data_IF_094102959354
#
_entry.id   IF_094102959354
#
_cell.length_a   1.000
_cell.length_b   1.000
_cell.length_c   1.000
_cell.angle_alpha   90.00
_cell.angle_beta   90.00
_cell.angle_gamma   90.00
#
_symmetry.space_group_name_H-M   'P 1'
#
loop_
_entity.id
_entity.type
_entity.pdbx_description
1 polymer ?
#
# COMPACT_ATOMS: atom_id res chain seq x y z
N UNK A 1 -5.58 -0.65 -19.14
CA UNK A 1 -4.29 -1.02 -18.02
C UNK A 1 -3.58 -2.62 -18.46
N UNK A 2 -2.47 -2.57 -18.83
CA UNK A 2 -1.27 -3.00 -19.05
C UNK A 2 -1.31 -4.15 -17.92
N UNK A 3 -1.63 -5.32 -18.20
CA UNK A 3 -1.56 -6.41 -17.07
C UNK A 3 -0.21 -7.38 -16.65
N UNK A 4 0.67 -6.29 -16.65
CA UNK A 4 1.96 -6.52 -16.92
C UNK A 4 2.42 -6.59 -15.92
N UNK A 5 2.17 -6.15 -14.38
CA UNK A 5 3.17 -6.13 -13.04
C UNK A 5 2.15 -6.53 -11.66
N UNK A 6 2.33 -8.09 -11.83
CA UNK A 6 1.57 -9.01 -10.29
C UNK A 6 2.56 -9.12 -10.03
N UNK A 7 2.39 -9.48 -8.32
CA UNK A 7 3.19 -9.87 -7.72
C UNK A 7 2.32 -11.46 -7.16
N UNK A 8 3.14 -12.56 -7.56
CA UNK A 8 2.40 -13.61 -7.29
C UNK A 8 3.24 -14.82 -6.64
N UNK A 9 2.91 -15.15 -5.62
CA UNK A 9 3.82 -15.75 -4.42
C UNK A 9 3.85 -17.27 -5.41
N UNK A 10 5.54 -17.61 -5.30
CA UNK A 10 6.09 -18.80 -5.84
C UNK A 10 6.24 -19.89 -5.25
N UNK A 11 5.52 -20.13 -4.00
CA UNK A 11 5.88 -21.22 -2.88
C UNK A 11 4.63 -21.31 -1.96
N UNK A 12 4.06 -20.77 -1.15
CA UNK A 12 2.87 -20.61 -0.54
C UNK A 12 1.88 -19.44 -0.19
N UNK A 13 1.07 -19.51 0.76
CA UNK A 13 -0.17 -18.49 0.60
C UNK A 13 0.72 -17.22 1.37
N UNK A 14 1.74 -17.36 2.17
CA UNK A 14 2.66 -16.38 2.84
C UNK A 14 3.50 -15.49 2.10
N UNK A 15 3.24 -13.84 2.60
CA UNK A 15 3.83 -13.03 1.55
C UNK A 15 4.47 -11.82 2.69
N UNK A 16 5.69 -11.71 2.16
CA UNK A 16 6.09 -10.45 3.15
C UNK A 16 6.98 -9.40 2.18
N UNK A 17 6.66 -8.57 2.78
CA UNK A 17 7.38 -7.45 1.33
C UNK A 17 7.83 -6.49 2.50
N UNK A 18 9.48 -5.69 2.44
CA UNK A 18 9.98 -5.14 2.79
C UNK A 18 10.41 -3.83 1.63
N UNK A 19 10.03 -2.24 2.60
CA UNK A 19 9.60 -1.12 1.50
C UNK A 19 10.76 -0.22 2.47
N UNK A 20 12.25 -0.34 2.11
CA UNK A 20 13.05 0.73 2.56
C UNK A 20 12.39 2.37 1.79
N UNK A 21 12.33 2.89 2.68
CA UNK A 21 12.10 4.60 1.87
C UNK A 21 13.60 5.31 2.06
N UNK A 22 13.75 6.23 1.35
CA UNK A 22 14.87 6.75 1.81
C UNK A 22 15.06 8.37 2.71
N UNK A 23 13.35 8.05 3.00
CA UNK A 23 13.41 9.71 3.70
C UNK A 23 12.79 8.84 4.39
N UNK A 24 12.16 9.53 6.13
CA UNK A 24 11.06 9.50 7.10
C UNK A 24 9.81 9.50 6.64
N UNK A 25 8.76 9.34 6.20
CA UNK A 25 7.64 9.41 5.51
C UNK A 25 6.41 9.30 6.28
N UNK A 26 5.44 10.19 6.30
CA UNK A 26 4.23 9.95 7.36
C UNK A 26 3.04 9.16 6.97
N UNK A 27 2.76 8.08 6.84
CA UNK A 27 1.81 7.34 6.21
C UNK A 27 0.21 7.43 6.22
N UNK A 28 -0.37 7.66 5.98
CA UNK A 28 -1.87 8.18 6.49
C UNK A 28 -3.15 6.81 6.02
N UNK A 29 -2.59 6.35 5.14
CA UNK A 29 -3.31 5.03 4.13
C UNK A 29 -2.34 4.11 3.57
N UNK A 30 -3.19 2.65 3.39
CA UNK A 30 -2.97 2.18 1.86
C UNK A 30 -4.24 1.52 1.20
N UNK A 31 -3.93 1.42 0.65
CA UNK A 31 -4.68 0.52 -0.38
C UNK A 31 -4.36 -1.05 -1.48
N UNK A 32 -4.77 -1.48 -1.40
CA UNK A 32 -4.62 -2.86 -2.07
C UNK A 32 -5.57 -3.30 -3.01
N UNK A 33 -4.82 -4.29 -4.28
CA UNK A 33 -5.49 -4.39 -5.57
C UNK A 33 -4.78 -5.60 -5.81
N UNK A 34 -6.27 -6.70 -6.05
CA UNK A 34 -5.59 -8.05 -6.24
C UNK A 34 -6.72 -8.64 -7.54
N UNK A 35 -6.41 -9.57 -7.75
CA UNK A 35 -7.91 -10.45 -8.51
C UNK A 35 -9.16 -10.71 -7.54
N UNK A 36 -10.44 -10.62 -7.84
CA UNK A 36 -11.66 -11.51 -7.09
C UNK A 36 -11.28 -12.77 -7.16
N UNK A 37 -10.24 -13.39 -6.68
CA UNK A 37 -10.12 -14.83 -6.80
C UNK A 37 -9.78 -15.14 -4.86
N UNK A 38 -9.89 -16.23 -4.75
CA UNK A 38 -9.65 -16.71 -3.18
C UNK A 38 -8.03 -16.50 -3.06
N UNK A 39 -7.12 -16.15 -4.54
CA UNK A 39 -5.83 -15.47 -4.06
C UNK A 39 -5.84 -14.63 -3.72
N UNK A 40 -6.45 -13.44 -3.12
CA UNK A 40 -6.23 -12.51 -2.27
C UNK A 40 -6.19 -12.54 -1.08
N UNK A 41 -5.12 -11.34 -0.49
CA UNK A 41 -4.81 -11.63 1.14
C UNK A 41 -5.70 -11.32 1.87
N UNK A 42 -6.33 -11.95 2.86
CA UNK A 42 -7.11 -11.84 3.74
C UNK A 42 -7.20 -10.74 5.11
N UNK A 43 -5.65 -10.62 5.48
CA UNK A 43 -5.12 -9.95 6.73
C UNK A 43 -3.43 -9.62 6.21
N UNK A 44 -3.83 -8.12 6.78
CA UNK A 44 -2.05 -7.82 6.35
C UNK A 44 -1.61 -7.47 7.74
N UNK A 45 -0.54 -7.46 8.10
CA UNK A 45 0.19 -7.11 9.64
C UNK A 45 1.37 -6.08 9.04
N UNK A 46 1.44 -4.95 9.88
CA UNK A 46 2.23 -3.71 8.96
C UNK A 46 3.41 -3.54 10.51
N UNK A 47 4.20 -3.54 9.89
CA UNK A 47 5.86 -3.42 11.24
C UNK A 47 6.26 -2.24 10.66
N UNK A 48 6.86 -1.54 11.62
CA UNK A 48 7.52 -0.08 11.03
C UNK A 48 8.89 -0.08 11.41
N UNK A 49 10.24 0.29 10.88
CA UNK A 49 11.19 0.76 11.55
C UNK A 49 11.79 -1.02 12.06
N UNK A 50 11.21 -2.33 11.56
CA UNK A 50 11.86 -3.10 11.58
C UNK A 50 12.71 -3.75 10.58
N UNK A 51 13.94 -3.52 10.38
CA UNK A 51 14.64 -4.15 8.95
C UNK A 51 14.96 -5.33 9.17
N UNK A 52 14.78 -6.64 8.41
CA UNK A 52 15.22 -7.62 8.28
C UNK A 52 14.13 -8.77 9.15
N UNK A 53 12.91 -8.26 9.01
CA UNK A 53 11.88 -9.10 9.83
C UNK A 53 11.95 -10.62 8.76
N UNK A 54 12.26 -11.64 9.51
CA UNK A 54 11.74 -12.93 8.39
C UNK A 54 10.18 -13.32 8.69
N UNK A 55 9.97 -14.68 8.42
CA UNK A 55 8.46 -14.88 8.36
C UNK A 55 8.23 -15.44 10.39
N UNK A 56 8.86 -15.87 10.81
CA UNK A 56 8.91 -16.26 12.01
C UNK A 56 9.21 -15.30 12.85
N UNK A 57 10.19 -13.86 12.96
CA UNK A 57 9.60 -13.04 13.51
C UNK A 57 8.31 -11.96 13.41
N UNK A 58 7.67 -12.15 12.06
CA UNK A 58 6.48 -11.70 11.77
C UNK A 58 5.73 -12.48 12.65
N UNK A 59 5.44 -13.70 12.93
CA UNK A 59 4.53 -14.56 13.56
C UNK A 59 4.61 -14.39 15.04
N UNK A 60 5.55 -14.39 15.84
CA UNK A 60 6.20 -14.18 16.98
C UNK A 60 6.16 -12.61 17.54
N UNK A 61 6.02 -11.58 16.45
CA UNK A 61 6.57 -10.21 17.07
C UNK A 61 5.11 -9.43 16.99
N UNK A 62 4.89 -8.78 17.68
CA UNK A 62 3.76 -8.01 17.60
C UNK A 62 3.50 -6.95 17.13
N UNK A 63 2.65 -6.62 15.91
CA UNK A 63 2.35 -6.17 14.94
C UNK A 63 1.79 -4.34 15.67
N UNK A 64 2.67 -3.96 14.91
CA UNK A 64 2.29 -2.04 14.78
C UNK A 64 0.65 -2.08 14.52
N UNK A 65 0.79 -2.42 13.44
CA UNK A 65 -1.44 -2.33 13.02
C UNK A 65 -1.63 -3.63 12.53
N UNK A 66 -2.55 -3.96 12.90
CA UNK A 66 -2.88 -4.68 11.51
C UNK A 66 -4.54 -4.90 11.07
N UNK A 67 -4.80 -5.21 9.80
CA UNK A 67 -6.20 -5.01 9.24
C UNK A 67 -6.60 -5.74 8.24
N UNK A 68 -7.81 -5.92 8.33
CA UNK A 68 -8.78 -7.13 7.40
C UNK A 68 -9.02 -6.02 6.33
N UNK A 69 -8.34 -7.32 5.61
CA UNK A 69 -8.58 -6.86 3.81
C UNK A 69 -9.86 -7.47 3.19
N UNK A 70 -10.43 -6.90 2.20
CA UNK A 70 -11.21 -7.08 1.53
C UNK A 70 -10.82 -7.04 0.14
N UNK A 71 -11.71 -8.44 -0.61
CA UNK A 71 -11.51 -8.50 -2.15
C UNK A 71 -11.83 -7.56 -2.73
N UNK A 72 -10.88 -6.90 -3.78
CA UNK A 72 -11.20 -5.72 -4.51
C UNK A 72 -10.30 -5.38 -5.45
N UNK A 73 -10.84 -5.63 -6.88
CA UNK A 73 -10.06 -5.57 -8.13
C UNK A 73 -10.11 -4.03 -8.35
N UNK A 74 -10.93 -3.01 -8.02
CA UNK A 74 -10.35 -1.51 -8.35
C UNK A 74 -9.75 -0.89 -7.62
N UNK A 75 -8.65 -1.30 -6.38
CA UNK A 75 -8.52 -0.92 -5.58
C UNK A 75 -9.21 0.51 -4.44
N UNK A 76 -10.74 0.25 -4.48
CA UNK A 76 -11.49 1.57 -4.14
C UNK A 76 -11.03 1.45 -2.57
N UNK A 77 -11.04 0.30 -2.08
CA UNK A 77 -11.16 0.57 -0.52
C UNK A 77 -9.74 0.73 0.21
N UNK A 78 -10.01 1.95 0.80
CA UNK A 78 -8.88 2.75 1.30
C UNK A 78 -8.76 2.36 2.67
N UNK A 79 -7.31 2.02 2.76
CA UNK A 79 -7.24 1.78 4.45
C UNK A 79 -6.34 2.79 5.65
N UNK A 80 -7.24 3.10 6.34
CA UNK A 80 -6.21 4.26 7.01
C UNK A 80 -5.91 3.98 7.91
N UNK A 81 -4.16 4.51 7.99
CA UNK A 81 -3.42 3.92 8.85
C UNK A 81 -3.36 4.46 10.11
N UNK A 82 -2.72 3.94 11.45
CA UNK A 82 -2.82 5.41 12.65
C UNK A 82 -1.53 6.42 12.22
N UNK A 83 -1.86 7.04 11.86
CA UNK A 83 -0.83 8.56 11.35
C UNK A 83 0.22 8.92 12.89
N UNK A 84 -0.68 8.94 14.00
CA UNK A 84 0.49 8.63 15.12
C UNK A 84 1.41 7.77 15.59
N UNK A 85 1.43 6.42 14.85
CA UNK A 85 2.31 5.45 14.74
C UNK A 85 3.71 5.59 13.84
N UNK A 86 2.65 5.44 12.05
CA UNK A 86 3.14 5.91 11.22
C UNK A 86 3.52 7.47 11.08
N UNK A 87 3.97 8.13 11.86
CA UNK A 87 4.49 9.87 11.69
C UNK A 87 5.54 9.82 11.03
N UNK A 88 6.61 9.10 11.50
CA UNK A 88 7.97 8.67 10.58
C UNK A 88 8.24 7.33 10.53
N UNK A 89 8.21 7.04 9.14
CA UNK A 89 8.57 5.71 8.75
C UNK A 89 9.91 5.73 7.96
N UNK A 90 11.00 4.75 8.05
CA UNK A 90 11.93 4.60 7.73
C UNK A 90 12.05 3.47 6.93
N UNK A 91 11.11 2.45 7.45
CA UNK A 91 11.20 0.91 6.68
C UNK A 91 9.74 0.96 6.87
N UNK A 92 9.77 -0.07 6.65
CA UNK A 92 7.84 -0.41 6.24
C UNK A 92 8.09 -2.11 5.68
N UNK A 93 7.82 -3.20 6.79
CA UNK A 93 7.44 -4.56 6.47
C UNK A 93 5.65 -4.55 6.25
N UNK A 94 5.70 -5.23 5.26
CA UNK A 94 4.12 -5.87 5.28
C UNK A 94 4.15 -7.32 5.13
N UNK A 95 3.52 -7.63 6.25
CA UNK A 95 3.12 -9.51 6.13
C UNK A 95 1.70 -9.65 6.19
N UNK A 96 1.48 -10.86 4.93
CA UNK A 96 0.29 -11.39 4.82
C UNK A 96 0.58 -12.67 5.27
N UNK A 97 -0.21 -13.11 6.42
CA UNK A 97 0.02 -15.00 6.99
C UNK A 97 -1.29 -15.69 6.23
N UNK A 98 -1.72 -15.05 5.64
CA UNK A 98 -3.26 -15.70 4.93
C UNK A 98 -3.89 -15.08 3.84
N UNK A 99 -4.34 -15.64 3.36
CA UNK A 99 -5.31 -15.83 2.12
C UNK A 99 -6.86 -16.03 2.29
N UNK A 100 -8.15 -15.58 1.40
CA UNK A 100 -9.14 -16.21 1.09
C UNK A 100 -9.29 -17.35 0.97
N UNK A 101 -8.72 -18.33 1.14
CA UNK A 101 -8.92 -19.96 1.33
C UNK A 101 -7.90 -20.55 -0.39
N UNK A 102 -7.03 -20.16 -1.27
CA UNK A 102 -6.43 -20.63 -2.04
C UNK A 102 -4.72 -20.82 -1.82
N UNK A 103 -4.37 -21.47 -2.93
CA UNK A 103 -3.10 -22.06 -2.50
C UNK A 103 -1.70 -20.73 -2.90
N UNK A 104 -2.26 -19.93 -3.22
CA UNK A 104 -1.36 -18.97 -3.94
C UNK A 104 -1.99 -17.37 -3.05
N UNK A 105 -1.38 -16.68 -3.26
CA UNK A 105 -1.51 -15.24 -3.04
C UNK A 105 -0.78 -14.39 -4.24
N UNK A 106 -2.02 -13.52 -4.89
CA UNK A 106 -1.58 -12.42 -5.98
C UNK A 106 -2.03 -11.11 -5.63
N UNK A 107 -1.16 -10.37 -5.92
CA UNK A 107 -1.18 -8.77 -5.38
C UNK A 107 -0.82 -8.29 -6.62
N UNK A 108 -2.07 -7.30 -6.98
CA UNK A 108 -1.64 -6.70 -8.26
C UNK A 108 -0.72 -5.45 -8.13
N UNK A 109 0.73 -5.33 -8.25
CA UNK A 109 1.60 -4.38 -8.15
C UNK A 109 1.53 -3.27 -9.34
N UNK A 110 1.01 -2.16 -9.59
CA UNK A 110 1.28 -1.50 -10.67
C UNK A 110 2.61 -0.26 -10.59
N UNK A 111 2.99 -1.21 -11.36
CA UNK A 111 4.49 0.38 -11.81
C UNK A 111 4.49 1.31 -11.20
N UNK A 112 3.11 1.82 -10.37
CA UNK A 112 2.68 3.14 -9.52
C UNK A 112 2.94 2.53 -8.00
N UNK A 113 3.42 1.44 -7.70
CA UNK A 113 3.80 0.70 -6.47
C UNK A 113 4.30 1.29 -5.54
N UNK A 114 4.89 2.73 -5.60
CA UNK A 114 4.55 4.05 -4.82
C UNK A 114 3.25 4.18 -4.61
N UNK A 115 2.05 3.22 -4.61
CA UNK A 115 0.62 3.68 -4.92
C UNK A 115 0.21 3.78 -3.49
N UNK A 116 0.01 5.00 -3.78
CA UNK A 116 -0.64 5.72 -2.58
C UNK A 116 -0.73 5.58 -1.19
N UNK A 117 0.36 5.42 -0.90
CA UNK A 117 1.16 5.91 0.76
C UNK A 117 0.57 7.67 0.65
N UNK A 118 -0.90 7.74 1.36
CA UNK A 118 -1.33 9.20 1.02
C UNK A 118 -0.27 10.03 2.48
N UNK A 119 1.14 10.27 1.54
CA UNK A 119 1.91 11.24 2.38
C UNK A 119 1.19 12.65 2.64
N UNK A 120 0.45 12.67 3.33
CA UNK A 120 0.22 13.87 3.78
C UNK A 120 1.13 14.99 3.79
N UNK A 121 2.36 15.33 2.64
CA UNK A 121 2.91 16.70 2.50
C UNK A 121 1.52 17.92 1.77
N UNK A 122 1.82 19.00 2.22
CA UNK A 122 0.94 20.08 1.13
C UNK A 122 0.54 19.85 0.36
N UNK A 123 -0.33 19.30 -0.60
CA UNK A 123 -0.60 19.92 -2.31
C UNK A 123 -0.59 21.34 -1.99
N UNK A 124 -0.41 22.34 -1.94
CA UNK A 124 -0.43 23.42 -2.79
C UNK A 124 -0.06 23.84 -4.12
N UNK A 125 -1.62 23.30 -4.20
CA UNK A 125 -2.17 23.54 -5.76
C UNK A 125 -1.80 24.85 -6.02
N UNK A 126 -0.56 24.49 -7.15
CA UNK A 126 0.02 25.50 -8.03
C UNK A 126 -0.50 25.37 -9.37
N UNK A 127 -2.03 25.91 -9.02
CA UNK A 127 -2.92 26.50 -10.73
C UNK A 127 -2.16 28.02 -10.56
N UNK A 128 -1.14 27.31 -11.79
CA UNK A 128 -0.39 28.66 -12.36
C UNK A 128 -1.51 28.75 -13.48
N UNK A 129 -1.78 30.43 -13.85
CA UNK A 129 -2.70 31.23 -14.48
C UNK A 129 -2.43 30.61 -15.73
N UNK A 130 -3.84 30.65 -16.76
CA UNK A 130 -4.34 30.59 -18.29
C UNK A 130 -5.55 31.18 -18.62
N UNK A 131 -6.04 32.05 -18.68
CA UNK A 131 -5.48 32.88 -19.86
C UNK A 131 -6.48 34.62 -19.64
N UNK A 132 -6.13 35.85 -19.31
CA UNK A 132 -7.24 36.84 -20.02
C UNK A 132 -7.16 36.72 -21.06
N UNK A 133 -8.54 37.03 -21.63
CA UNK A 133 -8.98 37.47 -22.72
C UNK A 133 -10.08 38.08 -22.05
N UNK A 134 -9.87 39.84 -22.49
CA UNK A 134 -11.17 40.50 -22.71
C UNK A 134 -11.61 40.97 -23.93
N UNK A 135 -12.88 40.53 -23.73
CA UNK A 135 -13.27 40.96 -25.03
C UNK A 135 -13.89 42.44 -24.68
N UNK A 136 -13.55 43.31 -25.05
CA UNK A 136 -13.89 44.86 -25.38
C UNK A 136 -14.83 45.32 -26.64
N UNK A 137 -15.56 45.77 -26.68
CA UNK A 137 -16.49 46.10 -28.45
C UNK A 137 -16.98 45.38 -28.64
N UNK A 138 -18.62 46.54 -28.75
CA UNK A 138 -18.25 47.65 -29.16
C UNK A 138 -19.99 48.22 -28.64
#
# INVERSE_FOLDING_TARGET
MSENDFVHSDVDEQLLFSVPFTANVKLTGIIFSGPLSGSFPSTVRLFKDRGNMSFDDCENAKEDQQIELKQDSDASIDYPLMSSKFNSVGHLTLYFPANFGDEKTIIYISSNFFCQLKCRGEERKRRAKDGRQRNRKE
#
